data_IF_684762766116
#
_entry.id   IF_684762766116
#
_cell.length_a   1.000
_cell.length_b   1.000
_cell.length_c   1.000
_cell.angle_alpha   90.00
_cell.angle_beta   90.00
_cell.angle_gamma   90.00
#
_symmetry.space_group_name_H-M   'P 1'
#
loop_
_entity.id
_entity.type
_entity.pdbx_description
1 polymer ?
#
# COMPACT_ATOMS: atom_id res chain seq x y z
N UNK A 1 13.50 -11.57 4.96
CA UNK A 1 13.34 -11.19 3.74
C UNK A 1 12.15 -10.22 3.02
N UNK A 2 11.92 -8.75 3.70
CA UNK A 2 10.82 -8.36 3.27
C UNK A 2 11.10 -7.59 2.20
N UNK A 3 10.53 -7.96 0.90
CA UNK A 3 10.31 -7.25 -0.60
C UNK A 3 10.35 -6.26 -0.65
N UNK A 4 11.52 -5.30 -1.23
CA UNK A 4 10.89 -3.94 -2.06
C UNK A 4 9.68 -4.28 -2.77
N UNK A 5 8.00 -3.83 -2.54
CA UNK A 5 6.99 -4.61 -2.91
C UNK A 5 7.00 -3.02 -3.11
N UNK A 6 7.18 -2.06 -3.49
CA UNK A 6 6.69 -0.89 -3.64
C UNK A 6 6.92 -0.73 -5.24
N UNK A 7 7.49 -1.41 -5.61
CA UNK A 7 8.53 -1.32 -7.13
C UNK A 7 7.01 -1.66 -8.57
N UNK A 8 6.06 -2.69 -8.04
CA UNK A 8 5.43 -2.88 -8.63
C UNK A 8 4.04 -3.38 -9.44
N UNK A 9 3.53 -2.02 -9.42
CA UNK A 9 1.94 -1.65 -10.07
C UNK A 9 2.27 -1.53 -11.50
N UNK A 10 1.23 -2.17 -11.93
CA UNK A 10 1.76 -2.43 -13.61
C UNK A 10 -0.11 -2.06 -13.51
N UNK A 11 -0.46 -1.06 -13.98
CA UNK A 11 -1.51 0.02 -14.28
C UNK A 11 -2.99 -1.28 -14.80
N UNK A 12 -3.99 -1.46 -14.31
CA UNK A 12 -5.48 -2.69 -14.87
C UNK A 12 -5.51 -2.06 -16.10
N UNK A 13 -5.81 -3.02 -17.03
CA UNK A 13 -6.28 -2.53 -18.29
C UNK A 13 -7.97 -2.76 -17.91
N UNK A 14 -8.81 -3.41 -17.01
CA UNK A 14 -10.35 -3.45 -16.58
C UNK A 14 -10.23 -3.08 -15.37
N UNK A 15 -11.62 -2.97 -14.94
CA UNK A 15 -12.03 -2.72 -13.78
C UNK A 15 -12.14 -3.71 -12.80
N UNK A 16 -12.03 -3.79 -11.77
CA UNK A 16 -12.24 -4.71 -10.72
C UNK A 16 -13.06 -5.85 -10.87
N UNK A 17 -12.66 -7.19 -10.69
CA UNK A 17 -13.75 -8.46 -10.98
C UNK A 17 -14.35 -7.89 -10.11
N UNK A 18 -15.79 -8.35 -10.31
CA UNK A 18 -16.87 -7.83 -9.51
C UNK A 18 -17.01 -8.73 -8.26
N UNK A 19 -16.51 -9.92 -8.16
CA UNK A 19 -16.21 -10.35 -6.76
C UNK A 19 -15.67 -9.82 -5.86
N UNK A 20 -14.78 -8.82 -6.27
CA UNK A 20 -13.01 -8.00 -5.48
C UNK A 20 -13.93 -6.69 -5.64
N UNK A 21 -14.71 -5.89 -6.24
CA UNK A 21 -14.97 -4.17 -6.33
C UNK A 21 -15.50 -4.29 -4.57
N UNK A 22 -16.37 -5.23 -3.97
CA UNK A 22 -17.01 -5.07 -2.91
C UNK A 22 -16.12 -4.99 -1.88
N UNK A 23 -14.73 -5.68 -2.08
CA UNK A 23 -14.05 -5.56 -0.84
C UNK A 23 -13.05 -4.12 -0.70
N UNK A 24 -13.24 -3.28 0.29
CA UNK A 24 -12.78 -1.84 0.61
C UNK A 24 -11.19 -2.47 0.57
N UNK A 25 -10.69 -3.48 1.36
CA UNK A 25 -9.21 -3.62 1.31
C UNK A 25 -8.98 -3.64 -0.02
N UNK A 26 -9.09 -4.29 -0.75
CA UNK A 26 -8.63 -4.70 -2.27
C UNK A 26 -8.98 -3.56 -2.83
N UNK A 27 -9.62 -2.76 -3.07
CA UNK A 27 -9.74 -0.80 -3.28
C UNK A 27 -8.83 0.00 -2.93
N UNK A 28 -8.70 -0.08 -1.55
CA UNK A 28 -7.79 0.90 -0.90
C UNK A 28 -6.17 0.33 -1.34
N UNK A 29 -6.08 -0.81 -1.70
CA UNK A 29 -4.66 -1.64 -2.32
C UNK A 29 -4.30 -1.10 -3.51
N UNK A 30 -5.42 -1.26 -4.23
CA UNK A 30 -5.37 -0.56 -5.46
C UNK A 30 -4.65 0.88 -5.87
N UNK A 31 -5.62 1.89 -4.96
CA UNK A 31 -6.08 2.95 -4.53
C UNK A 31 -4.44 3.15 -4.60
N UNK A 32 -3.43 2.91 -3.56
CA UNK A 32 -2.98 3.20 -2.57
C UNK A 32 -1.37 2.78 -3.58
N UNK A 33 -1.34 1.80 -4.62
CA UNK A 33 -1.03 1.72 -5.72
C UNK A 33 -0.66 2.51 -6.68
N UNK A 34 -1.79 3.32 -7.10
CA UNK A 34 -2.15 3.91 -8.03
C UNK A 34 -1.47 5.27 -7.60
N UNK A 35 -1.46 5.42 -6.37
CA UNK A 35 -1.00 7.03 -5.80
C UNK A 35 0.63 6.76 -5.62
N UNK A 36 0.96 5.61 -5.04
CA UNK A 36 1.97 4.82 -5.48
C UNK A 36 3.34 5.38 -6.78
N UNK A 37 2.47 5.07 -7.36
CA UNK A 37 2.76 5.01 -9.36
C UNK A 37 2.56 6.73 -9.56
N UNK A 38 2.04 7.45 -9.37
CA UNK A 38 1.54 8.63 -9.83
C UNK A 38 2.63 9.78 -9.15
N UNK A 39 2.53 9.20 -7.49
CA UNK A 39 3.63 10.40 -7.09
C UNK A 39 5.36 9.98 -7.26
N UNK A 40 5.92 8.63 -7.73
CA UNK A 40 6.97 8.18 -8.15
C UNK A 40 7.34 8.87 -9.57
N UNK A 41 5.74 8.41 -10.49
CA UNK A 41 6.14 9.45 -12.08
C UNK A 41 6.62 11.01 -11.64
N UNK A 42 5.86 11.69 -10.73
CA UNK A 42 5.91 13.10 -10.88
C UNK A 42 7.24 13.35 -10.20
N UNK A 43 8.22 12.25 -9.34
CA UNK A 43 9.21 12.67 -8.37
C UNK A 43 10.39 13.32 -9.62
N UNK A 44 11.08 14.37 -9.37
CA UNK A 44 12.38 14.59 -10.33
C UNK A 44 13.21 13.32 -10.34
N UNK A 45 14.15 13.64 -10.93
CA UNK A 45 15.24 12.63 -11.70
C UNK A 45 15.64 12.29 -9.94
N UNK A 46 16.43 10.76 -10.33
CA UNK A 46 16.76 9.89 -9.36
C UNK A 46 16.15 10.04 -7.24
N UNK A 47 15.06 10.91 -7.16
CA UNK A 47 14.19 11.49 -6.46
C UNK A 47 12.71 10.16 -5.90
N UNK A 48 12.30 9.92 -5.09
CA UNK A 48 11.52 8.83 -4.49
C UNK A 48 10.71 9.77 -3.48
N UNK A 49 9.02 9.01 -3.64
CA UNK A 49 8.15 10.27 -2.89
C UNK A 49 8.29 10.02 -1.27
N UNK A 50 9.20 8.71 -0.77
CA UNK A 50 9.85 8.36 0.70
C UNK A 50 10.93 9.94 1.35
N UNK A 51 11.50 9.79 0.33
CA UNK A 51 12.55 10.90 0.52
C UNK A 51 11.56 12.54 0.96
N UNK A 52 10.41 12.54 0.20
CA UNK A 52 9.65 14.17 0.42
C UNK A 52 9.01 13.44 2.21
N UNK A 53 8.58 11.99 2.33
CA UNK A 53 8.42 12.14 3.92
C UNK A 53 9.45 12.32 4.79
N UNK A 54 10.59 11.66 4.82
CA UNK A 54 11.28 12.14 5.36
C UNK A 54 11.55 13.50 5.85
N UNK A 55 12.09 14.13 4.32
CA UNK A 55 12.40 15.62 4.85
C UNK A 55 11.48 16.88 5.09
N UNK A 56 9.99 16.09 5.06
CA UNK A 56 8.88 17.03 5.62
C UNK A 56 8.74 16.92 6.88
N UNK A 57 9.11 15.66 7.57
CA UNK A 57 9.49 15.40 9.09
C UNK A 57 10.28 16.36 9.87
N UNK A 58 11.32 16.00 9.31
CA UNK A 58 12.71 16.71 9.91
C UNK A 58 12.80 18.25 9.66
N UNK A 59 11.90 18.65 8.66
CA UNK A 59 11.99 20.54 8.32
C UNK A 59 10.78 20.68 9.62
N UNK A 60 10.03 19.93 10.14
CA UNK A 60 8.98 20.45 10.95
C UNK A 60 9.05 20.11 12.11
N UNK A 61 10.05 18.66 12.50
CA UNK A 61 10.36 18.40 14.10
C UNK A 61 12.12 18.53 14.28
N UNK A 62 12.61 19.20 13.34
CA UNK A 62 14.22 19.19 13.36
C UNK A 62 14.37 18.32 13.70
N UNK A 63 16.49 17.93 13.88
CA UNK A 63 16.84 16.69 13.83
C UNK A 63 15.97 15.82 14.79
N UNK A 64 16.09 14.24 14.53
CA UNK A 64 14.96 13.29 15.39
C UNK A 64 16.21 12.52 15.14
N UNK A 65 15.76 10.89 15.64
CA UNK A 65 15.94 9.87 15.56
C UNK A 65 14.91 8.88 14.49
N UNK A 66 16.77 8.38 13.88
CA UNK A 66 15.95 7.41 12.63
C UNK A 66 14.56 6.39 12.98
N UNK A 67 15.22 5.97 14.15
CA UNK A 67 13.25 5.06 14.80
C UNK A 67 12.50 5.81 15.05
N UNK A 68 13.05 6.88 14.81
CA UNK A 68 11.22 8.20 15.16
C UNK A 68 10.88 8.10 14.01
N UNK A 69 12.01 8.75 13.05
CA UNK A 69 11.19 8.75 11.69
C UNK A 69 10.25 7.56 10.78
N UNK A 70 10.95 6.46 11.44
CA UNK A 70 10.33 4.84 11.12
C UNK A 70 8.91 4.92 11.76
N UNK A 71 9.06 5.37 12.74
CA UNK A 71 7.16 5.27 13.35
C UNK A 71 6.25 5.93 12.63
N UNK A 72 7.12 7.35 12.48
CA UNK A 72 6.55 8.46 12.29
C UNK A 72 5.71 8.17 10.87
N UNK A 73 6.49 7.80 9.99
CA UNK A 73 6.31 7.24 8.49
C UNK A 73 5.69 6.10 8.04
N UNK A 74 5.49 5.38 9.34
CA UNK A 74 5.19 3.70 9.08
C UNK A 74 6.29 3.20 8.32
N UNK A 75 7.43 3.43 8.08
CA UNK A 75 8.18 3.05 7.46
C UNK A 75 9.45 2.11 8.30
N UNK A 76 9.55 0.15 7.65
CA UNK A 76 10.28 -0.28 8.42
C UNK A 76 11.78 0.50 8.41
N UNK A 77 12.44 -0.59 9.57
CA UNK A 77 14.12 -0.01 9.37
C UNK A 77 15.07 -0.51 8.49
N UNK A 78 14.65 -1.52 8.10
CA UNK A 78 15.63 -1.79 6.64
C UNK A 78 15.54 -1.07 5.46
N UNK A 79 14.41 -0.55 4.98
CA UNK A 79 14.02 0.48 4.00
C UNK A 79 14.33 1.84 4.65
N UNK A 80 14.01 2.25 5.88
CA UNK A 80 14.45 3.49 6.68
C UNK A 80 16.05 3.44 6.77
N UNK A 81 17.54 2.43 6.76
CA UNK A 81 18.33 2.54 6.40
C UNK A 81 18.54 2.43 5.11
N UNK A 82 17.92 1.91 3.76
CA UNK A 82 18.66 2.36 2.92
C UNK A 82 17.95 3.54 1.91
N UNK A 83 17.02 4.48 2.89
CA UNK A 83 16.79 5.71 2.74
C UNK A 83 17.22 6.51 3.05
N UNK A 84 18.12 6.65 4.27
CA UNK A 84 18.84 7.65 4.45
C UNK A 84 20.01 7.78 4.49
N UNK A 85 20.66 6.33 3.89
CA UNK A 85 21.81 6.19 3.29
C UNK A 85 21.60 6.89 1.88
N UNK A 86 21.11 6.75 1.25
CA UNK A 86 20.62 7.43 0.01
C UNK A 86 20.80 8.92 0.42
N UNK A 87 19.97 9.32 1.13
CA UNK A 87 19.81 11.19 1.19
C UNK A 87 20.97 11.60 1.98
N UNK A 88 21.80 10.50 2.63
CA UNK A 88 23.36 11.25 2.86
C UNK A 88 24.00 11.11 1.38
N UNK A 89 24.05 10.38 0.88
CA UNK A 89 25.21 10.24 -0.17
C UNK A 89 24.79 11.36 -1.26
N UNK A 90 23.17 11.78 -1.28
CA UNK A 90 22.83 13.02 -1.83
C UNK A 90 23.11 14.05 -1.16
N UNK A 91 23.38 14.05 -0.24
CA UNK A 91 24.31 15.41 0.51
C UNK A 91 22.90 15.80 1.32
N UNK A 92 21.55 15.46 1.30
CA UNK A 92 20.63 15.99 1.83
C UNK A 92 20.72 15.68 3.35
N UNK A 93 20.88 15.25 4.22
CA UNK A 93 21.04 14.91 5.45
C UNK A 93 22.19 14.29 5.88
N UNK A 94 22.75 14.93 7.11
CA UNK A 94 23.59 14.15 8.00
C UNK A 94 23.26 13.45 8.96
N UNK A 95 24.00 11.89 9.17
CA UNK A 95 23.50 10.93 10.34
C UNK A 95 25.04 11.07 11.43
N UNK A 96 24.42 11.35 12.63
CA UNK A 96 25.33 11.05 13.88
C UNK A 96 24.93 9.88 14.90
N UNK A 97 25.80 9.66 15.83
CA UNK A 97 25.35 8.96 16.69
C UNK A 97 24.36 9.97 17.80
N UNK A 98 23.30 9.15 18.04
CA UNK A 98 22.45 9.62 18.71
C UNK A 98 22.53 10.34 19.98
N UNK A 99 22.68 11.52 20.64
CA UNK A 99 23.71 11.74 22.16
C UNK A 99 22.87 11.09 23.37
N UNK A 100 21.05 11.03 23.24
CA UNK A 100 20.47 10.35 24.40
C UNK A 100 20.59 9.14 24.22
N UNK A 101 20.15 8.51 22.83
CA UNK A 101 20.76 6.79 22.58
C UNK A 101 21.93 6.30 21.54
N UNK A 102 23.11 6.14 22.18
CA UNK A 102 23.92 5.30 21.22
C UNK A 102 23.80 4.58 20.37
N UNK A 103 23.07 3.50 21.04
CA UNK A 103 22.57 2.59 19.73
C UNK A 103 21.80 3.20 18.72
N UNK A 104 21.10 3.99 18.20
CA UNK A 104 20.60 4.51 17.72
C UNK A 104 21.34 5.88 16.88
N UNK A 105 20.72 6.41 16.20
CA UNK A 105 21.40 7.38 15.28
C UNK A 105 20.13 8.74 14.88
N UNK A 106 20.59 9.92 14.96
CA UNK A 106 20.24 11.31 14.69
C UNK A 106 20.02 11.75 13.49
N UNK A 107 19.22 11.81 12.97
CA UNK A 107 19.02 12.26 10.98
C UNK A 107 19.44 13.80 11.36
N UNK A 108 19.84 14.49 10.65
CA UNK A 108 19.94 15.80 10.90
C UNK A 108 19.89 17.02 9.28
N UNK A 109 18.78 17.75 8.78
CA UNK A 109 18.87 17.72 7.81
C UNK A 109 19.76 18.63 7.03
N UNK A 110 20.58 18.86 6.36
CA UNK A 110 21.40 19.74 5.89
C UNK A 110 20.54 21.11 4.57
N UNK A 111 21.46 22.07 4.47
CA UNK A 111 20.98 23.17 3.79
C UNK A 111 20.14 22.47 2.25
N UNK A 112 20.77 21.68 2.17
CA UNK A 112 20.14 21.34 0.19
C UNK A 112 18.76 20.40 0.87
N UNK A 113 18.54 20.51 1.81
CA UNK A 113 17.42 19.32 1.97
C UNK A 113 16.02 20.63 1.58
N UNK A 114 16.13 22.07 2.28
CA UNK A 114 15.39 22.55 1.69
C UNK A 114 14.57 22.98 0.84
N UNK A 115 15.95 23.21 -0.22
CA UNK A 115 15.42 23.27 -1.36
C UNK A 115 14.77 21.55 -2.53
N UNK A 116 15.31 20.60 -1.98
CA UNK A 116 15.02 19.64 -2.53
C UNK A 116 13.21 19.43 -1.94
N UNK A 117 13.16 19.53 -0.86
CA UNK A 117 11.92 19.62 -0.54
C UNK A 117 10.71 20.60 -0.79
N UNK A 118 11.15 21.40 -1.53
CA UNK A 118 10.78 22.75 -2.23
C UNK A 118 10.00 22.02 -3.23
N UNK A 119 11.39 21.86 -4.15
CA UNK A 119 11.05 21.04 -5.48
C UNK A 119 10.13 19.74 -5.37
N UNK A 120 10.66 18.84 -4.24
CA UNK A 120 9.84 17.46 -4.53
C UNK A 120 8.16 17.55 -4.01
N UNK A 121 8.12 19.05 -3.20
CA UNK A 121 6.64 19.13 -2.83
C UNK A 121 5.99 19.67 -4.35
N UNK A 122 6.47 20.43 -4.91
CA UNK A 122 5.86 21.13 -6.27
C UNK A 122 5.57 19.47 -7.20
N UNK A 123 6.37 18.54 -7.04
CA UNK A 123 5.69 17.45 -8.21
C UNK A 123 5.06 16.62 -7.30
N UNK A 124 4.93 16.58 -5.86
CA UNK A 124 3.80 15.65 -5.07
C UNK A 124 2.82 16.38 -5.62
N UNK A 125 2.39 17.43 -5.55
CA UNK A 125 1.25 18.08 -5.94
C UNK A 125 0.80 17.94 -7.63
N UNK A 126 1.60 17.59 -8.42
CA UNK A 126 1.27 17.45 -9.83
C UNK A 126 0.91 15.53 -10.11
N UNK A 127 1.38 14.94 -8.87
CA UNK A 127 1.57 13.38 -8.69
C UNK A 127 -0.14 13.12 -8.37
N UNK A 128 -0.76 13.64 -7.01
CA UNK A 128 -2.04 14.24 -6.68
C UNK A 128 -3.01 14.40 -7.29
N UNK A 129 -2.79 15.98 -8.54
CA UNK A 129 -4.04 15.92 -9.77
C UNK A 129 -3.75 14.86 -10.46
N UNK A 130 -3.16 13.97 -10.80
CA UNK A 130 -3.41 13.28 -11.54
C UNK A 130 -3.45 11.74 -10.91
N UNK A 131 -3.57 11.53 -9.97
CA UNK A 131 -4.52 10.65 -8.64
C UNK A 131 -5.56 11.03 -9.46
N UNK A 132 -6.11 12.28 -8.67
CA UNK A 132 -7.25 12.57 -8.27
C UNK A 132 -8.40 13.00 -9.51
N UNK A 133 -7.24 13.04 -10.64
CA UNK A 133 -8.05 13.79 -12.16
C UNK A 133 -9.12 13.05 -12.61
N UNK A 134 -10.30 12.02 -12.10
CA UNK A 134 -11.27 11.40 -12.56
C UNK A 134 -12.33 12.41 -11.36
N UNK A 135 -11.91 12.90 -10.73
CA UNK A 135 -12.94 13.63 -9.10
C UNK A 135 -13.58 14.74 -9.71
N UNK A 136 -14.33 14.77 -9.37
CA UNK A 136 -15.21 16.83 -9.06
C UNK A 136 -14.34 16.94 -8.31
N UNK A 137 -14.38 18.52 -7.99
CA UNK A 137 -14.27 19.05 -6.40
C UNK A 137 -14.71 18.21 -4.97
N UNK A 138 -16.03 18.45 -5.51
CA UNK A 138 -16.69 17.48 -4.07
C UNK A 138 -16.65 16.20 -3.94
N UNK A 139 -16.37 15.52 -5.26
CA UNK A 139 -16.25 14.18 -5.03
C UNK A 139 -14.67 13.90 -4.45
N UNK A 140 -13.56 14.89 -4.25
CA UNK A 140 -12.26 14.87 -4.04
C UNK A 140 -12.18 14.70 -2.18
N UNK A 141 -12.64 16.55 -2.39
CA UNK A 141 -12.99 16.81 -0.66
C UNK A 141 -13.83 15.45 0.06
N UNK A 142 -14.79 14.97 -0.30
CA UNK A 142 -15.59 13.68 -0.10
C UNK A 142 -15.04 12.47 0.36
N UNK A 143 -13.76 12.28 -0.26
CA UNK A 143 -12.91 11.16 -0.18
C UNK A 143 -12.05 11.63 0.92
N UNK A 144 -11.39 12.56 0.78
CA UNK A 144 -10.68 13.00 1.55
C UNK A 144 -11.10 12.79 3.12
N UNK A 145 -12.50 13.41 3.29
CA UNK A 145 -13.63 12.91 4.51
C UNK A 145 -13.44 11.75 4.88
N UNK A 146 -14.00 10.91 4.03
CA UNK A 146 -13.99 9.06 4.23
C UNK A 146 -13.27 8.59 4.62
N UNK A 147 -12.02 8.53 4.06
CA UNK A 147 -10.35 8.10 4.42
C UNK A 147 -9.85 8.72 5.54
N UNK A 148 -9.84 10.39 6.02
CA UNK A 148 -9.62 10.52 7.14
C UNK A 148 -10.61 10.32 8.49
N UNK A 149 -11.62 10.04 8.22
CA UNK A 149 -12.41 9.39 9.36
C UNK A 149 -12.28 7.89 9.75
N UNK A 150 -11.51 6.99 8.83
CA UNK A 150 -11.06 5.63 8.98
C UNK A 150 -9.79 5.95 9.57
N UNK A 151 -9.03 6.61 10.09
CA UNK A 151 -7.59 6.72 10.81
C UNK A 151 -8.38 7.08 11.91
N UNK A 152 -7.16 6.04 12.72
CA UNK A 152 -7.41 6.62 14.48
C UNK A 152 -6.97 7.97 14.78
N UNK A 153 -7.96 8.44 15.66
CA UNK A 153 -7.69 9.89 16.48
C UNK A 153 -6.38 10.03 16.69
N UNK A 154 -5.22 8.86 17.13
CA UNK A 154 -3.85 9.53 16.97
C UNK A 154 -3.12 10.22 16.09
N UNK A 155 -3.78 9.03 15.04
CA UNK A 155 -2.88 9.71 13.50
C UNK A 155 -2.53 11.40 13.42
N UNK A 156 -1.35 11.99 13.75
CA UNK A 156 -1.28 13.04 13.28
C UNK A 156 0.09 13.00 12.19
N UNK A 157 -0.76 13.06 10.83
CA UNK A 157 0.71 13.13 9.38
C UNK A 157 1.40 14.44 9.90
N UNK A 158 2.41 14.50 9.07
CA UNK A 158 3.02 15.79 9.39
C UNK A 158 1.89 16.78 8.51
N UNK A 159 2.34 18.24 8.75
CA UNK A 159 0.96 18.98 8.12
C UNK A 159 1.32 19.17 6.68
N UNK A 160 2.35 18.87 6.03
CA UNK A 160 3.08 18.98 4.62
C UNK A 160 1.79 17.98 3.58
N UNK A 161 1.63 16.34 4.56
CA UNK A 161 0.58 15.32 4.07
C UNK A 161 -0.60 15.77 4.86
N UNK A 162 -0.86 16.47 5.19
CA UNK A 162 -2.51 16.59 6.27
C UNK A 162 -3.40 16.87 4.72
N UNK A 163 -4.40 16.17 4.74
CA UNK A 163 -5.39 16.12 3.42
C UNK A 163 -5.21 15.70 2.34
N UNK A 164 -3.86 15.25 2.44
CA UNK A 164 -3.16 14.69 0.83
C UNK A 164 -3.92 13.69 0.49
N UNK A 165 -4.41 13.23 -0.80
CA UNK A 165 -4.62 11.67 -0.87
C UNK A 165 -4.07 10.55 -0.56
N UNK A 166 -2.69 10.63 -1.90
CA UNK A 166 -2.05 9.39 -1.81
C UNK A 166 -1.70 9.30 -0.03
N UNK A 167 -1.27 10.22 0.74
CA UNK A 167 -1.14 9.86 1.82
C UNK A 167 -2.03 9.23 2.91
N UNK A 168 -3.40 9.57 2.79
CA UNK A 168 -4.89 9.04 3.45
C UNK A 168 -4.86 7.48 3.08
N UNK A 169 -4.38 7.19 1.49
CA UNK A 169 -4.85 5.75 0.79
C UNK A 169 -4.03 4.99 1.42
N UNK A 170 -2.73 5.27 2.05
CA UNK A 170 -1.37 4.59 2.12
C UNK A 170 -1.87 4.27 3.79
N UNK A 171 -2.30 5.57 4.60
CA UNK A 171 -2.13 5.31 5.78
C UNK A 171 -3.23 4.45 5.93
N UNK A 172 -4.85 4.49 5.57
CA UNK A 172 -5.82 3.90 5.63
C UNK A 172 -6.02 2.23 4.87
N UNK A 173 -4.77 1.89 4.13
CA UNK A 173 -4.72 0.78 3.42
C UNK A 173 -3.73 -0.01 4.86
N UNK A 174 -2.84 0.59 5.11
CA UNK A 174 -1.59 -0.02 6.08
C UNK A 174 -2.47 -0.36 7.45
N UNK A 175 -3.48 0.39 8.12
CA UNK A 175 -4.21 0.47 9.02
C UNK A 175 -5.28 -0.72 9.04
N UNK A 176 -6.11 -1.10 7.83
CA UNK A 176 -6.78 -2.03 7.38
C UNK A 176 -6.05 -3.39 7.31
N UNK A 177 -4.97 -3.18 6.62
CA UNK A 177 -4.14 -4.21 6.64
C UNK A 177 -3.61 -4.74 8.20
N UNK A 178 -3.47 -4.18 9.27
CA UNK A 178 -2.81 -4.30 10.02
C UNK A 178 -4.02 -5.30 11.33
N UNK A 179 -5.16 -4.43 10.66
CA UNK A 179 -6.28 -5.32 11.81
C UNK A 179 -6.75 -6.77 11.54
N UNK A 180 -6.50 -7.41 10.65
CA UNK A 180 -6.87 -8.63 10.26
C UNK A 180 -5.47 -9.26 10.07
N UNK A 181 -4.43 -9.03 10.17
CA UNK A 181 -2.92 -9.14 10.19
C UNK A 181 -2.86 -10.34 11.14
N UNK A 182 -3.28 -10.67 12.42
CA UNK A 182 -2.71 -11.31 13.61
C UNK A 182 -3.76 -12.86 13.21
N UNK A 183 -5.08 -12.27 12.83
CA UNK A 183 -5.98 -13.36 12.28
C UNK A 183 -6.08 -14.31 11.41
N UNK A 184 -5.70 -13.78 10.50
CA UNK A 184 -5.11 -14.10 9.30
C UNK A 184 -3.44 -15.00 9.06
N UNK A 185 -2.94 -14.85 10.26
CA UNK A 185 -1.74 -15.39 10.39
C UNK A 185 -1.72 -16.53 11.22
N UNK A 186 -3.16 -17.25 12.01
CA UNK A 186 -3.63 -18.16 12.57
C UNK A 186 -4.30 -18.92 11.39
N UNK A 187 -4.69 -18.83 10.33
CA UNK A 187 -5.04 -19.29 8.99
C UNK A 187 -3.79 -19.61 8.16
N UNK A 188 -2.63 -19.76 8.44
CA UNK A 188 -1.70 -19.55 7.74
C UNK A 188 -1.33 -18.70 6.39
N UNK A 189 -2.33 -17.36 6.57
CA UNK A 189 -1.82 -16.93 5.49
C UNK A 189 -1.47 -15.31 5.55
N UNK A 190 -0.75 -14.85 4.83
CA UNK A 190 -0.55 -13.09 5.07
C UNK A 190 -2.05 -12.16 4.67
N UNK A 191 -2.42 -11.01 4.72
CA UNK A 191 -3.79 -10.39 4.27
C UNK A 191 -3.10 -9.98 2.53
N UNK A 192 -2.19 -10.07 2.12
CA UNK A 192 -2.25 -10.22 1.05
C UNK A 192 -2.22 -11.40 0.28
N UNK A 193 -2.49 -12.22 0.61
CA UNK A 193 -2.89 -13.83 -0.07
C UNK A 193 -4.20 -13.91 0.17
N UNK A 194 -4.59 -13.33 0.74
CA UNK A 194 -6.24 -13.21 0.49
C UNK A 194 -6.78 -12.91 -0.87
N UNK A 195 -6.35 -11.95 -0.95
CA UNK A 195 -6.67 -11.23 -2.57
C UNK A 195 -6.26 -12.67 -3.52
N UNK A 196 -5.00 -13.23 -3.63
CA UNK A 196 -4.33 -13.73 -4.63
C UNK A 196 -5.69 -15.49 -4.43
N UNK A 197 -5.64 -15.94 -3.50
CA UNK A 197 -6.48 -16.68 -3.20
C UNK A 197 -8.05 -16.30 -4.07
N UNK A 198 -8.76 -15.41 -3.13
CA UNK A 198 -10.17 -15.02 -4.01
C UNK A 198 -10.34 -14.45 -5.44
N UNK A 199 -9.01 -14.11 -5.75
CA UNK A 199 -9.09 -13.96 -7.39
C UNK A 199 -9.02 -15.21 -8.28
N UNK A 200 -7.98 -16.47 -7.16
CA UNK A 200 -7.84 -17.86 -8.19
C UNK A 200 -9.66 -18.29 -7.89
N UNK A 201 -10.15 -18.59 -6.55
CA UNK A 201 -11.55 -18.96 -6.55
C UNK A 201 -12.74 -18.34 -7.21
N UNK A 202 -13.10 -17.10 -8.19
CA UNK A 202 -13.83 -16.30 -8.87
C UNK A 202 -12.77 -16.76 -10.51
N UNK A 203 -12.06 -17.29 -10.41
CA UNK A 203 -11.64 -17.16 -12.55
C UNK A 203 -11.27 -18.70 -11.97
N UNK A 204 -11.43 -19.29 -11.28
CA UNK A 204 -10.24 -20.74 -11.53
C UNK A 204 -11.14 -21.73 -12.80
N UNK A 205 -10.45 -22.67 -13.51
CA UNK A 205 -9.28 -22.49 -13.84
C UNK A 205 -8.45 -21.54 -14.00
N UNK A 206 -7.39 -20.59 -13.67
CA UNK A 206 -6.75 -19.44 -13.88
C UNK A 206 -5.29 -19.36 -14.08
N UNK A 207 -4.53 -18.63 -15.12
CA UNK A 207 -3.09 -18.33 -14.72
C UNK A 207 -2.50 -17.40 -13.72
N UNK A 208 -1.53 -17.27 -13.88
CA UNK A 208 -0.90 -16.83 -12.56
C UNK A 208 -0.56 -14.95 -13.22
N UNK A 209 -1.05 -14.71 -14.54
CA UNK A 209 -0.81 -13.59 -15.33
C UNK A 209 -1.99 -13.31 -15.18
N UNK A 210 -2.92 -13.91 -15.22
CA UNK A 210 -4.56 -13.28 -15.00
C UNK A 210 -4.30 -12.60 -13.51
N UNK A 211 -3.97 -13.66 -12.75
CA UNK A 211 -3.88 -13.09 -11.42
C UNK A 211 -3.22 -11.85 -10.89
N UNK A 212 -2.22 -11.75 -11.62
CA UNK A 212 -1.51 -10.70 -11.41
C UNK A 212 -2.08 -9.14 -12.29
N UNK A 213 -2.59 -8.90 -13.13
CA UNK A 213 -3.51 -8.43 -14.05
C UNK A 213 -4.76 -7.86 -12.83
N UNK A 214 -5.37 -8.82 -12.42
CA UNK A 214 -6.58 -8.52 -11.37
C UNK A 214 -5.88 -7.56 -10.40
N UNK A 215 -4.69 -8.38 -9.91
CA UNK A 215 -4.09 -7.53 -8.54
C UNK A 215 -3.33 -6.21 -8.92
N UNK A 216 -3.21 -5.74 -9.95
CA UNK A 216 -2.59 -4.64 -10.30
C UNK A 216 -1.13 -4.89 -10.19
N UNK A 217 -0.33 -5.77 -9.85
CA UNK A 217 0.71 -5.82 -9.42
C UNK A 217 1.67 -6.81 -10.88
N UNK A 218 2.95 -6.82 -11.06
CA UNK A 218 3.75 -7.44 -11.57
C UNK A 218 3.65 -8.57 -11.89
N UNK A 219 4.55 -9.56 -12.61
CA UNK A 219 4.32 -11.37 -12.32
C UNK A 219 5.16 -11.85 -11.40
N UNK A 220 5.99 -11.45 -10.83
CA UNK A 220 6.83 -11.60 -9.57
C UNK A 220 6.44 -11.37 -8.45
N UNK A 221 5.63 -10.09 -8.00
CA UNK A 221 4.73 -10.90 -6.90
C UNK A 221 3.78 -11.39 -6.36
N UNK A 222 3.23 -12.03 -7.64
CA UNK A 222 2.18 -13.16 -7.65
C UNK A 222 3.15 -14.28 -7.56
N UNK A 223 4.29 -14.44 -8.04
CA UNK A 223 4.73 -15.87 -8.31
C UNK A 223 5.42 -16.07 -6.91
N UNK A 224 5.81 -15.52 -6.04
CA UNK A 224 6.06 -15.57 -4.63
C UNK A 224 4.96 -15.49 -3.74
N UNK A 225 3.92 -15.25 -3.97
CA UNK A 225 2.50 -15.72 -3.10
C UNK A 225 1.76 -16.94 -3.94
N UNK A 226 2.05 -16.92 -4.86
CA UNK A 226 1.24 -18.38 -5.37
C UNK A 226 2.24 -19.70 -4.99
N UNK A 227 3.68 -19.21 -4.98
CA UNK A 227 4.41 -20.27 -4.46
C UNK A 227 3.73 -20.52 -2.98
N UNK A 228 4.12 -19.91 -2.02
CA UNK A 228 3.64 -19.83 -0.74
C UNK A 228 2.32 -20.63 -0.58
N UNK A 229 0.97 -20.23 -1.34
CA UNK A 229 -0.14 -20.90 -1.21
C UNK A 229 0.21 -22.28 -1.86
N UNK A 230 0.75 -22.92 -2.75
CA UNK A 230 1.22 -23.95 -2.72
C UNK A 230 1.66 -24.76 -2.20
N UNK A 231 3.21 -24.46 -1.32
CA UNK A 231 3.32 -25.31 -0.48
C UNK A 231 2.87 -25.54 1.09
N UNK A 232 2.14 -24.78 1.34
CA UNK A 232 0.99 -24.69 2.47
C UNK A 232 -0.26 -25.58 1.74
N UNK A 233 -0.38 -25.84 0.95
CA UNK A 233 -1.71 -26.76 0.19
C UNK A 233 -2.73 -25.96 0.17
N UNK A 234 -2.78 -24.66 0.14
CA UNK A 234 -3.94 -24.16 -0.60
C UNK A 234 -4.67 -23.96 -1.70
N UNK A 235 -3.53 -24.08 -2.53
CA UNK A 235 -4.08 -23.83 -4.45
C UNK A 235 -3.06 -24.79 -5.11
N UNK A 236 -3.18 -25.85 -6.01
CA UNK A 236 -2.66 -26.80 -6.82
C UNK A 236 -2.41 -26.03 -8.01
N UNK A 237 -1.37 -26.13 -8.54
CA UNK A 237 -0.66 -25.67 -9.70
C UNK A 237 -0.12 -26.68 -10.88
N UNK A 238 -1.07 -27.03 -11.81
CA UNK A 238 -1.11 -27.72 -12.75
C UNK A 238 -0.25 -27.31 -13.86
N UNK A 239 0.70 -27.85 -15.12
CA UNK A 239 1.17 -27.47 -16.43
C UNK A 239 -0.41 -27.52 -16.83
N UNK A 240 -0.34 -26.56 -18.22
CA UNK A 240 -1.59 -26.38 -19.18
C UNK A 240 -0.89 -27.35 -20.34
N UNK A 241 -1.85 -28.82 -20.36
CA UNK A 241 -1.54 -29.64 -21.74
C UNK A 241 -0.75 -28.89 -22.47
N UNK A 242 -1.54 -28.16 -23.51
CA UNK A 242 -1.08 -27.44 -24.48
C UNK A 242 -0.05 -26.27 -24.65
N UNK A 243 0.18 -25.58 -23.45
CA UNK A 243 1.47 -24.69 -23.26
C UNK A 243 2.43 -24.98 -22.00
N UNK A 244 3.02 -25.56 -21.74
CA UNK A 244 4.30 -25.89 -20.65
C UNK A 244 4.81 -24.97 -19.58
N UNK A 245 4.42 -23.68 -20.15
CA UNK A 245 5.29 -22.27 -20.03
C UNK A 245 4.09 -21.99 -18.50
N UNK A 246 2.58 -22.00 -19.14
CA UNK A 246 1.54 -21.73 -18.99
C UNK A 246 1.15 -22.66 -17.74
N UNK A 247 0.61 -22.26 -16.54
CA UNK A 247 0.25 -22.78 -15.10
C UNK A 247 -1.33 -22.79 -14.79
N UNK A 248 -1.80 -23.38 -14.58
CA UNK A 248 -3.11 -23.22 -14.20
C UNK A 248 -3.20 -23.64 -13.20
N UNK A 249 -4.06 -22.19 -11.79
CA UNK A 249 -4.33 -22.39 -10.56
C UNK A 249 -5.30 -23.03 -10.29
N UNK A 250 -5.78 -23.63 -9.44
CA UNK A 250 -7.07 -23.87 -8.61
C UNK A 250 -7.07 -23.91 -7.57
N UNK A 251 -8.31 -23.62 -6.31
CA UNK A 251 -8.06 -23.58 -4.91
C UNK A 251 -8.27 -25.49 -4.84
N UNK A 252 -7.67 -26.15 -3.50
CA UNK A 252 -7.55 -27.11 -2.94
C UNK A 252 -8.75 -27.20 -2.06
N UNK A 253 -9.34 -28.10 -1.61
CA UNK A 253 -10.56 -28.04 -0.24
C UNK A 253 -9.70 -27.28 0.84
N UNK A 254 -8.62 -27.69 1.14
CA UNK A 254 -8.24 -26.64 1.96
C UNK A 254 -8.64 -25.48 1.80
N UNK A 255 -7.73 -24.88 0.55
CA UNK A 255 -7.70 -23.55 0.51
C UNK A 255 -9.45 -23.00 0.53
N UNK A 256 -10.15 -23.29 -0.13
CA UNK A 256 -11.39 -22.89 0.33
C UNK A 256 -12.01 -22.64 1.70
N UNK A 257 -11.39 -23.47 2.17
CA UNK A 257 -12.02 -23.58 3.94
C UNK A 257 -11.30 -22.43 4.64
N UNK A 258 -9.72 -21.93 4.06
CA UNK A 258 -9.23 -21.04 4.82
C UNK A 258 -9.54 -19.68 3.90
N UNK A 259 -10.21 -19.59 3.00
CA UNK A 259 -10.66 -18.36 2.09
C UNK A 259 -11.67 -18.04 2.55
N UNK A 260 -13.04 -18.82 3.27
CA UNK A 260 -14.32 -19.12 3.57
C UNK A 260 -14.10 -18.06 5.14
N UNK A 261 -12.52 -18.67 5.84
CA UNK A 261 -12.29 -18.03 7.18
C UNK A 261 -12.15 -17.03 6.94
N UNK A 262 -11.06 -16.85 6.30
CA UNK A 262 -10.31 -15.30 5.69
C UNK A 262 -11.56 -14.33 5.58
N UNK A 263 -12.65 -14.62 4.40
CA UNK A 263 -13.95 -13.54 4.62
C UNK A 263 -14.64 -13.47 5.63
N UNK A 264 -14.94 -13.96 6.51
CA UNK A 264 -15.64 -13.54 7.86
C UNK A 264 -14.72 -13.37 8.28
N UNK A 265 -13.53 -12.76 8.52
CA UNK A 265 -12.51 -12.02 8.98
C UNK A 265 -12.88 -10.80 8.11
N UNK A 266 -12.81 -10.35 6.97
CA UNK A 266 -12.73 -9.28 5.86
C UNK A 266 -13.85 -8.89 6.35
N UNK A 267 -15.37 -9.39 6.55
CA UNK A 267 -16.47 -9.33 6.78
C UNK A 267 -16.86 -8.45 7.62
N UNK A 268 -16.09 -9.02 8.71
CA UNK A 268 -16.64 -8.43 10.29
C UNK A 268 -15.61 -6.96 10.29
N UNK A 269 -14.21 -7.05 9.50
CA UNK A 269 -13.39 -5.23 9.29
C UNK A 269 -14.22 -4.79 8.71
N UNK A 270 -15.39 -5.00 7.70
CA UNK A 270 -15.89 -4.39 6.61
C UNK A 270 -17.43 -3.44 7.63
N UNK A 271 -17.75 -4.71 8.59
CA UNK A 271 -18.36 -3.75 9.24
C UNK A 271 -18.30 -3.06 10.47
N UNK A 272 -17.21 -3.16 10.63
CA UNK A 272 -16.53 -2.02 11.48
C UNK A 272 -16.43 -0.71 11.09
N UNK A 273 -15.70 -1.02 9.93
CA UNK A 273 -15.68 0.30 8.77
C UNK A 273 -17.50 1.35 8.45
N UNK A 274 -18.03 0.59 7.90
CA UNK A 274 -19.54 0.80 8.00
C UNK A 274 -20.15 1.44 8.79
N UNK A 275 -19.94 1.03 10.37
CA UNK A 275 -19.99 1.69 11.60
C UNK A 275 -19.77 2.90 11.36
N UNK A 276 -18.34 2.98 11.31
CA UNK A 276 -17.69 4.08 11.22
C UNK A 276 -18.04 5.58 10.61
N UNK A 277 -18.55 5.03 9.42
CA UNK A 277 -18.43 5.56 8.20
C UNK A 277 -20.20 6.38 8.12
N UNK A 278 -20.72 5.58 8.60
CA UNK A 278 -22.28 4.81 8.72
C UNK A 278 -22.44 4.56 7.02
N UNK A 279 -23.83 3.43 7.14
CA UNK A 279 -23.09 2.63 5.75
C UNK A 279 -23.68 3.17 4.71
N UNK A 280 -24.10 4.81 4.12
CA UNK A 280 -24.03 4.97 3.01
C UNK A 280 -22.71 5.31 2.64
N UNK A 281 -21.65 5.88 3.62
CA UNK A 281 -20.53 6.23 3.60
C UNK A 281 -19.50 5.47 2.92
N UNK A 282 -19.58 3.99 3.20
CA UNK A 282 -19.00 2.68 2.28
C UNK A 282 -19.13 2.15 1.37
N UNK A 283 -20.59 2.98 1.17
CA UNK A 283 -20.56 2.47 -0.50
C UNK A 283 -19.91 3.59 -1.17
N UNK A 284 -20.42 5.32 -0.83
CA UNK A 284 -19.51 5.82 -1.46
C UNK A 284 -18.14 6.25 -1.50
N UNK A 285 -17.92 5.65 -0.42
CA UNK A 285 -16.28 5.47 -0.61
C UNK A 285 -15.60 4.60 -1.49
N UNK A 286 -15.88 3.07 -1.80
CA UNK A 286 -16.10 2.27 -2.35
C UNK A 286 -16.26 3.10 -4.21
N UNK A 287 -16.94 3.75 -4.43
CA UNK A 287 -17.71 4.31 -5.66
C UNK A 287 -16.52 5.52 -6.01
N UNK A 288 -15.87 5.93 -5.03
CA UNK A 288 -14.46 7.24 -5.17
C UNK A 288 -13.32 6.50 -5.53
N UNK A 289 -13.21 5.26 -4.31
CA UNK A 289 -12.03 4.60 -5.24
C UNK A 289 -12.04 4.07 -6.59
N UNK A 290 -13.29 3.59 -7.13
CA UNK A 290 -12.93 2.86 -8.26
C UNK A 290 -12.75 3.97 -9.17
N UNK A 291 -13.02 5.30 -9.05
CA UNK A 291 -13.15 6.58 -9.85
C UNK A 291 -11.31 6.87 -9.90
N UNK A 292 -10.61 6.13 -9.41
CA UNK A 292 -8.81 6.38 -8.67
C UNK A 292 -8.31 5.52 -9.12
N UNK A 293 -8.73 4.29 -9.99
CA UNK A 293 -8.15 3.31 -9.67
C UNK A 293 -7.85 2.33 -11.25
#
# INVERSE_FOLDING_TARGET
>A
MTTDDDDDFTPPVAPPASALADYLGYLLSRAFKRASACGRAAMPDGRVPRELGVLSVLSERGPISQRKLGEVLGVNRTIMVKLIDGMERGGLVSRERDPDDRRSYRVTPLPAATEALAEMGKAAVHGEAELVSALTPAEHQRLVELLTRLLPDSAEPPERFAGRTGYLLAATHLQLRERGLAEMRVLGIDPRDFGVLAIIAALEPCSQQQVAREMAVSSPAVVGAVHTLHHEGFIERDRKPDDRREHVLRLTAEGRAVLARAREITDRIHAEVAERLTGEGLEELKALLIKII
#
